data_IF_354673964579
#
_entry.id   IF_354673964579
#
_cell.length_a   1.000
_cell.length_b   1.000
_cell.length_c   1.000
_cell.angle_alpha   90.00
_cell.angle_beta   90.00
_cell.angle_gamma   90.00
#
_symmetry.space_group_name_H-M   'P 1'
#
loop_
_entity.id
_entity.type
_entity.pdbx_description
1 polymer ?
#
# COMPACT_ATOMS: atom_id res chain seq x y z
N UNK A 1 -19.26 15.72 2.98
CA UNK A 1 -18.77 14.40 2.17
C UNK A 1 -17.95 13.33 2.41
N UNK A 2 -18.53 12.64 2.98
CA UNK A 2 -17.63 11.21 3.59
C UNK A 2 -17.14 10.52 2.31
N UNK A 3 -15.74 10.77 2.59
CA UNK A 3 -14.92 10.05 1.47
C UNK A 3 -15.11 8.23 1.66
N UNK A 4 -15.80 7.96 0.27
CA UNK A 4 -16.01 6.29 -0.03
C UNK A 4 -14.27 5.76 0.74
N UNK A 5 -14.34 5.02 1.38
CA UNK A 5 -13.80 3.65 2.37
C UNK A 5 -13.56 2.85 0.69
N UNK A 6 -12.02 2.94 0.21
CA UNK A 6 -11.46 1.47 -0.62
C UNK A 6 -11.89 0.55 -0.51
N UNK A 7 -11.86 -0.02 0.73
CA UNK A 7 -11.84 -1.05 1.74
C UNK A 7 -12.15 -1.06 3.08
N UNK A 8 -12.97 -1.86 3.34
CA UNK A 8 -14.25 -2.12 4.45
C UNK A 8 -12.98 -2.26 6.17
N UNK A 9 -12.07 -2.60 5.52
CA UNK A 9 -10.50 -3.06 6.57
C UNK A 9 -10.36 -1.72 7.66
N UNK A 10 -10.31 -1.80 9.09
CA UNK A 10 -10.07 -0.78 10.18
C UNK A 10 -8.61 -0.54 9.41
N UNK A 11 -8.08 0.57 9.36
CA UNK A 11 -7.09 1.45 8.91
C UNK A 11 -6.26 1.25 10.89
N UNK A 12 -5.13 0.90 10.42
CA UNK A 12 -3.96 0.70 11.50
C UNK A 12 -2.67 1.68 11.00
N UNK A 13 -2.26 2.68 11.80
CA UNK A 13 -0.74 3.33 11.66
C UNK A 13 0.23 2.50 12.41
N UNK A 14 1.35 2.62 11.54
CA UNK A 14 2.40 1.70 11.71
C UNK A 14 3.39 2.86 10.80
N UNK A 15 4.49 2.99 11.65
CA UNK A 15 5.94 3.36 11.63
C UNK A 15 6.68 2.33 11.41
N UNK A 16 7.49 2.34 10.66
CA UNK A 16 8.25 1.40 9.77
C UNK A 16 9.98 2.35 9.35
N UNK A 17 11.12 1.49 9.46
CA UNK A 17 12.22 2.47 9.18
C UNK A 17 12.26 1.30 7.31
N UNK A 18 13.11 1.77 6.86
CA UNK A 18 13.15 1.23 5.29
C UNK A 18 14.49 1.91 4.73
N UNK A 19 15.30 0.78 4.02
CA UNK A 19 16.75 1.03 3.63
C UNK A 19 15.81 1.87 2.28
N UNK A 20 17.37 3.04 2.00
CA UNK A 20 17.00 4.03 0.83
C UNK A 20 16.70 3.37 -0.54
N UNK A 21 17.22 1.92 -0.40
CA UNK A 21 16.95 1.39 -1.98
C UNK A 21 15.44 0.77 -1.63
N UNK A 22 14.94 0.13 -0.85
CA UNK A 22 13.77 0.10 -0.44
C UNK A 22 12.51 1.44 -0.85
N UNK A 23 12.97 2.12 -0.49
CA UNK A 23 11.84 3.31 -0.84
C UNK A 23 12.15 3.78 -2.22
N UNK A 24 13.42 3.79 -2.60
CA UNK A 24 13.41 3.90 -4.52
C UNK A 24 12.64 2.93 -5.36
N UNK A 25 12.79 1.47 -4.61
CA UNK A 25 11.72 0.21 -5.29
C UNK A 25 10.43 0.87 -5.20
N UNK A 26 9.78 1.22 -3.70
CA UNK A 26 8.67 1.75 -3.80
C UNK A 26 7.74 3.01 -4.58
N UNK A 27 9.06 3.89 -5.32
CA UNK A 27 8.54 5.07 -5.37
C UNK A 27 8.63 4.63 -6.81
N UNK A 28 9.44 3.54 -7.62
CA UNK A 28 9.13 3.16 -8.79
C UNK A 28 7.94 2.19 -8.69
N UNK A 29 7.54 1.51 -8.35
CA UNK A 29 5.95 0.70 -8.28
C UNK A 29 5.06 1.59 -7.79
N UNK A 30 5.21 3.00 -7.25
CA UNK A 30 4.22 3.46 -7.09
C UNK A 30 3.33 4.28 -8.87
N UNK A 31 4.97 4.54 -9.72
CA UNK A 31 4.37 5.25 -11.15
C UNK A 31 3.79 3.93 -12.01
N UNK A 32 4.50 2.45 -11.96
CA UNK A 32 4.16 1.52 -12.48
C UNK A 32 2.37 0.75 -12.13
N UNK A 33 1.76 0.68 -10.90
CA UNK A 33 0.40 0.54 -10.77
C UNK A 33 0.02 2.04 -10.56
N UNK A 34 0.25 2.88 -10.58
CA UNK A 34 -0.44 4.18 -10.47
C UNK A 34 -0.99 4.35 -9.50
N UNK A 35 -0.41 3.97 -8.03
CA UNK A 35 -0.76 4.26 -6.75
C UNK A 35 -1.12 5.90 -6.37
N UNK A 36 -1.78 6.07 -5.23
CA UNK A 36 -1.35 7.67 -4.98
C UNK A 36 -0.76 7.59 -3.92
N UNK A 37 -0.16 6.75 -3.34
CA UNK A 37 0.86 7.20 -2.28
C UNK A 37 1.78 5.85 -2.06
N UNK A 38 2.83 5.88 -1.50
CA UNK A 38 4.12 4.17 -1.06
C UNK A 38 2.74 3.48 -0.17
N UNK A 39 2.31 4.23 1.01
CA UNK A 39 1.31 3.41 2.10
C UNK A 39 0.26 2.65 0.49
N UNK A 40 -0.44 3.36 -0.26
CA UNK A 40 -1.74 2.64 -1.04
C UNK A 40 -0.19 1.40 -2.42
N UNK A 41 0.70 1.51 -2.45
CA UNK A 41 1.16 0.56 -3.11
C UNK A 41 1.47 -0.35 -2.03
N UNK A 42 2.05 -0.47 -0.70
CA UNK A 42 2.16 -1.23 0.25
C UNK A 42 1.19 -1.89 0.22
N UNK A 43 -0.33 -0.91 0.54
CA UNK A 43 -1.36 -2.06 0.64
C UNK A 43 -2.15 -3.04 -0.56
N UNK A 44 -1.89 -2.17 -1.48
CA UNK A 44 -1.85 -3.47 -2.47
C UNK A 44 -1.06 -4.07 -3.03
N UNK A 45 0.14 -3.73 -2.54
CA UNK A 45 0.94 -5.18 -3.09
C UNK A 45 0.62 -6.37 -1.74
N UNK A 46 0.45 -5.91 -0.85
CA UNK A 46 -0.07 -6.79 0.45
C UNK A 46 -1.43 -7.55 0.02
N UNK A 47 -2.20 -7.03 -0.76
CA UNK A 47 -3.33 -7.70 -0.98
C UNK A 47 -3.43 -8.80 -1.59
N UNK A 48 -2.63 -8.69 -2.81
CA UNK A 48 -2.01 -9.51 -3.76
C UNK A 48 -0.98 -10.49 -3.23
N UNK A 49 -0.35 -10.05 -2.44
CA UNK A 49 0.44 -11.45 -1.69
C UNK A 49 -0.58 -12.14 -1.01
N UNK A 50 -1.42 -11.68 0.06
CA UNK A 50 -2.49 -12.11 1.34
C UNK A 50 -2.93 -13.34 0.42
N UNK A 51 -2.99 -14.39 0.75
CA UNK A 51 -3.98 -15.78 0.52
C UNK A 51 -5.17 -15.18 0.54
N UNK A 52 -6.21 -15.36 -0.34
CA UNK A 52 -7.59 -15.12 -0.63
C UNK A 52 -8.38 -15.88 0.31
N UNK A 53 -8.79 -15.61 1.86
CA UNK A 53 -9.77 -16.44 2.37
C UNK A 53 -11.15 -16.79 1.29
N UNK A 54 -11.32 -18.07 1.32
CA UNK A 54 -12.04 -18.97 0.56
C UNK A 54 -13.41 -18.79 1.30
#
# INVERSE_FOLDING_TARGET
MARKKIYAEEKRRFTMTLTQTAIQWLEQKQIDIKASSISDVIERMARENLPKKE
#
